data_IF_537728280148
#
_entry.id   IF_537728280148
#
_cell.length_a   1.000
_cell.length_b   1.000
_cell.length_c   1.000
_cell.angle_alpha   90.00
_cell.angle_beta   90.00
_cell.angle_gamma   90.00
#
_symmetry.space_group_name_H-M   'P 1'
#
loop_
_entity.id
_entity.type
_entity.pdbx_description
1 polymer ?
#
# COMPACT_ATOMS: atom_id res chain seq x y z
N UNK A 1 -2.39 11.97 -13.62
CA UNK A 1 -1.40 10.53 -13.48
C UNK A 1 -1.12 10.19 -14.24
N UNK A 2 0.17 9.68 -14.95
CA UNK A 2 1.08 9.54 -16.19
C UNK A 2 0.09 7.87 -16.35
N UNK A 3 -0.24 7.19 -17.77
CA UNK A 3 -0.44 6.24 -17.64
C UNK A 3 0.63 5.22 -17.66
N UNK A 4 0.58 4.16 -16.82
CA UNK A 4 1.61 2.85 -16.50
C UNK A 4 1.32 2.38 -17.45
N UNK A 5 0.66 2.39 -18.75
CA UNK A 5 0.77 0.81 -20.05
C UNK A 5 2.33 0.81 -20.78
N UNK A 6 2.93 2.10 -20.38
CA UNK A 6 4.16 1.89 -20.79
C UNK A 6 5.16 0.76 -20.31
N UNK A 7 4.82 0.95 -18.89
CA UNK A 7 5.92 -0.02 -18.38
C UNK A 7 5.17 -1.36 -18.16
N UNK A 8 4.04 -1.35 -18.06
CA UNK A 8 3.09 -2.63 -17.81
C UNK A 8 3.34 -3.68 -18.83
N UNK A 9 3.94 -3.18 -20.24
CA UNK A 9 3.99 -3.73 -21.12
C UNK A 9 6.13 -3.83 -22.02
N UNK A 10 7.06 -2.78 -21.05
CA UNK A 10 7.98 -2.89 -21.27
C UNK A 10 8.97 -4.13 -20.22
N UNK A 11 8.25 -4.85 -20.61
CA UNK A 11 9.83 -6.32 -20.55
C UNK A 11 10.88 -6.22 -20.72
N UNK A 12 11.26 -4.94 -22.14
CA UNK A 12 12.54 -4.50 -22.39
C UNK A 12 13.25 -3.72 -21.28
N UNK A 13 12.29 -3.33 -20.45
CA UNK A 13 13.34 -1.96 -19.29
C UNK A 13 13.54 -2.93 -18.44
N UNK A 14 12.56 -3.40 -17.80
CA UNK A 14 13.04 -4.82 -16.72
C UNK A 14 14.07 -5.31 -17.29
N UNK A 15 14.48 -5.90 -18.61
CA UNK A 15 15.76 -7.01 -18.81
C UNK A 15 16.83 -5.77 -18.94
N UNK A 16 16.59 -4.20 -19.07
CA UNK A 16 17.82 -3.10 -19.07
C UNK A 16 18.10 -3.31 -18.04
N UNK A 17 17.48 -3.24 -16.68
CA UNK A 17 18.04 -2.98 -15.35
C UNK A 17 18.48 -3.91 -14.86
N UNK A 18 18.03 -5.67 -15.26
CA UNK A 18 18.77 -6.57 -14.95
C UNK A 18 20.26 -6.47 -15.24
N UNK A 19 20.51 -6.25 -16.72
CA UNK A 19 21.64 -6.29 -17.37
C UNK A 19 22.88 -4.88 -16.83
N UNK A 20 22.05 -3.74 -16.13
CA UNK A 20 23.25 -2.68 -15.34
C UNK A 20 23.05 -2.75 -14.11
N UNK A 21 22.80 -3.90 -13.86
CA UNK A 21 22.56 -4.17 -11.67
C UNK A 21 23.75 -5.07 -11.67
N UNK A 22 24.47 -4.96 -10.60
CA UNK A 22 25.16 -5.39 -9.61
C UNK A 22 24.38 -6.32 -8.81
N UNK A 23 23.00 -6.26 -8.79
CA UNK A 23 22.31 -6.80 -8.00
C UNK A 23 21.93 -8.29 -8.33
N UNK A 24 22.12 -9.61 -7.28
CA UNK A 24 21.86 -10.64 -7.22
C UNK A 24 20.32 -11.13 -8.17
N UNK A 25 19.85 -10.64 -7.66
CA UNK A 25 17.95 -10.48 -8.10
C UNK A 25 17.65 -9.56 -8.31
N UNK A 26 17.10 -9.07 -9.39
CA UNK A 26 16.06 -7.59 -9.84
C UNK A 26 14.78 -8.26 -10.10
N UNK A 27 13.50 -7.89 -9.26
CA UNK A 27 12.52 -7.98 -9.59
C UNK A 27 11.39 -6.84 -9.59
N UNK A 28 10.63 -6.46 -10.35
CA UNK A 28 9.87 -5.55 -10.29
C UNK A 28 8.45 -5.88 -10.06
N UNK A 29 7.47 -5.12 -9.28
CA UNK A 29 6.18 -4.90 -8.74
C UNK A 29 5.24 -3.49 -9.34
N UNK A 30 4.32 -3.67 -10.24
CA UNK A 30 4.30 -2.67 -11.00
C UNK A 30 2.52 -2.62 -10.27
N UNK A 31 1.90 -1.65 -9.77
CA UNK A 31 0.90 -1.69 -9.42
C UNK A 31 0.02 -0.18 -9.59
N UNK A 32 -1.18 0.19 -10.02
CA UNK A 32 -2.01 0.79 -10.44
C UNK A 32 -2.80 1.72 -9.01
N UNK A 33 -3.00 3.03 -9.03
CA UNK A 33 -3.50 3.81 -7.92
C UNK A 33 -5.34 3.31 -8.08
N UNK A 34 -5.66 3.04 -6.99
CA UNK A 34 -7.35 3.27 -6.94
C UNK A 34 -7.68 4.42 -6.25
N UNK A 35 -7.12 3.97 -4.81
CA UNK A 35 -7.31 5.48 -3.97
C UNK A 35 -6.75 6.12 -3.18
N UNK A 36 -6.65 6.62 -2.12
CA UNK A 36 -5.86 7.29 -0.99
C UNK A 36 -6.82 8.30 0.16
N UNK A 37 -6.33 8.56 1.15
CA UNK A 37 -6.47 9.35 2.54
C UNK A 37 -5.03 9.82 2.28
N UNK A 38 -5.69 11.66 2.80
CA UNK A 38 -3.77 12.06 3.66
C UNK A 38 -4.32 13.09 4.14
N UNK A 39 -3.60 14.05 5.02
CA UNK A 39 -4.17 15.13 5.98
C UNK A 39 -4.39 16.54 5.38
N UNK A 40 -4.43 16.47 3.59
CA UNK A 40 -4.74 17.72 2.82
C UNK A 40 -6.31 17.99 2.84
N UNK A 41 -7.29 16.75 3.09
CA UNK A 41 -8.39 17.11 3.17
C UNK A 41 -8.94 15.87 4.40
N UNK A 42 -9.16 16.84 5.27
CA UNK A 42 -10.20 15.96 6.45
C UNK A 42 -11.75 15.36 6.28
N UNK A 43 -11.98 15.45 4.76
CA UNK A 43 -12.76 14.38 4.31
C UNK A 43 -12.96 12.97 4.75
N UNK A 44 -14.07 12.03 5.28
CA UNK A 44 -13.97 10.95 5.45
C UNK A 44 -13.58 10.49 4.20
N UNK A 45 -13.93 10.54 2.86
CA UNK A 45 -14.01 10.11 1.79
C UNK A 45 -13.10 9.68 1.54
N UNK A 46 -12.44 8.65 0.37
CA UNK A 46 -10.95 8.28 0.16
C UNK A 46 -10.85 9.38 -1.59
N UNK A 47 -10.10 9.81 -1.69
CA UNK A 47 -9.88 10.05 -2.84
C UNK A 47 -9.37 9.43 -4.08
N UNK A 48 -9.95 9.26 -4.87
CA UNK A 48 -9.85 8.47 -6.16
C UNK A 48 -8.54 9.03 -7.22
N UNK A 49 -8.56 10.02 -7.26
CA UNK A 49 -7.55 10.78 -8.11
C UNK A 49 -6.15 11.01 -7.61
N UNK A 50 -5.28 10.23 -8.26
CA UNK A 50 -4.05 10.53 -7.87
C UNK A 50 -3.26 11.86 -7.86
N UNK A 51 -2.49 12.49 -6.36
CA UNK A 51 -2.22 13.57 -6.24
C UNK A 51 -0.88 13.71 -5.42
N UNK A 52 0.07 14.88 -5.36
CA UNK A 52 0.98 14.91 -4.58
C UNK A 52 0.58 14.92 -3.53
N UNK A 53 1.34 13.92 -2.26
CA UNK A 53 0.97 14.18 -0.98
C UNK A 53 1.43 15.18 -0.34
N UNK A 54 0.75 16.00 0.20
CA UNK A 54 0.66 17.62 1.39
C UNK A 54 2.07 17.33 1.96
N UNK A 55 2.64 16.26 2.16
CA UNK A 55 3.90 16.38 3.12
C UNK A 55 4.54 15.03 2.84
N UNK A 56 5.92 15.63 1.70
CA UNK A 56 6.64 14.33 1.61
C UNK A 56 7.22 14.14 3.08
N UNK A 57 7.44 12.19 2.65
CA UNK A 57 8.21 11.73 4.09
C UNK A 57 9.30 12.36 4.76
N UNK A 58 9.42 12.54 5.63
CA UNK A 58 10.59 13.14 6.64
C UNK A 58 11.45 11.68 6.73
N UNK A 59 12.81 12.33 7.11
CA UNK A 59 13.73 11.31 7.57
C UNK A 59 13.21 10.72 8.56
N UNK A 60 13.53 9.66 8.76
CA UNK A 60 12.80 8.56 10.34
C UNK A 60 11.33 8.30 10.00
N UNK A 61 10.62 8.96 9.12
CA UNK A 61 9.30 8.14 8.59
C UNK A 61 9.22 7.26 8.49
N UNK A 62 8.03 5.87 9.07
CA UNK A 62 7.95 4.96 8.56
C UNK A 62 6.91 4.34 7.47
N UNK A 63 7.11 3.62 6.73
CA UNK A 63 6.52 3.11 5.66
C UNK A 63 5.83 2.01 5.98
N UNK A 64 4.45 1.77 6.00
CA UNK A 64 4.21 -0.11 6.15
C UNK A 64 3.29 -0.19 4.69
N UNK A 65 3.30 -1.22 3.97
CA UNK A 65 2.98 -2.11 2.96
C UNK A 65 2.47 -3.14 3.34
N UNK A 66 0.83 -3.35 2.93
CA UNK A 66 0.41 -4.42 3.09
C UNK A 66 -0.39 -4.91 2.39
N UNK A 67 0.41 -6.31 1.69
CA UNK A 67 -0.34 -6.69 0.41
C UNK A 67 -1.40 -7.65 0.73
N UNK A 68 -2.26 -8.04 0.11
CA UNK A 68 -3.82 -8.41 0.11
C UNK A 68 -4.58 -8.89 -1.06
N UNK A 69 -4.51 -10.23 -1.24
CA UNK A 69 -4.78 -11.12 -2.01
C UNK A 69 -6.74 -12.38 -1.58
N UNK A 70 -7.66 -11.11 -1.43
CA UNK A 70 -8.65 -12.10 -1.37
C UNK A 70 -8.71 -12.89 -2.16
N UNK A 71 -9.76 -13.91 -2.18
CA UNK A 71 -10.70 -14.66 -3.19
C UNK A 71 -11.45 -14.42 -3.70
N UNK A 72 -11.71 -14.42 -5.06
CA UNK A 72 -12.26 -13.76 -5.90
C UNK A 72 -13.81 -13.03 -5.72
N UNK A 73 -14.74 -13.80 -4.85
CA UNK A 73 -15.68 -13.57 -4.17
C UNK A 73 -16.29 -12.86 -3.53
N UNK A 74 -14.88 -12.35 -2.95
CA UNK A 74 -14.57 -11.36 -1.79
C UNK A 74 -14.05 -10.24 -2.09
N UNK A 75 -13.73 -9.96 -3.19
CA UNK A 75 -12.78 -8.69 -3.37
C UNK A 75 -13.65 -7.54 -3.14
N UNK A 76 -14.86 -7.30 -3.22
CA UNK A 76 -16.15 -6.22 -2.81
C UNK A 76 -15.96 -5.84 -1.44
N UNK A 77 -15.83 -7.14 -0.64
CA UNK A 77 -16.34 -6.89 0.54
C UNK A 77 -14.89 -6.25 1.08
N UNK A 78 -13.63 -6.66 0.33
CA UNK A 78 -12.39 -6.19 0.91
C UNK A 78 -12.50 -4.54 0.59
N UNK A 79 -13.06 -4.39 -0.95
CA UNK A 79 -13.09 -3.15 -1.28
C UNK A 79 -13.49 -2.27 0.04
N UNK A 80 -14.76 -2.50 0.64
CA UNK A 80 -16.42 -1.74 1.18
C UNK A 80 -15.39 -1.85 2.77
N UNK A 81 -14.73 -2.40 3.31
CA UNK A 81 -13.96 -2.55 4.46
C UNK A 81 -12.79 -1.55 4.43
N UNK A 82 -12.04 -1.50 3.31
CA UNK A 82 -11.43 0.05 3.56
C UNK A 82 -11.82 1.12 2.79
N UNK A 83 -12.72 1.05 2.76
CA UNK A 83 -13.54 2.38 2.46
C UNK A 83 -14.43 3.40 3.20
N UNK A 84 -14.82 1.85 4.11
CA UNK A 84 -16.29 2.37 5.07
C UNK A 84 -15.67 2.06 6.48
N UNK A 85 -14.37 1.63 6.48
CA UNK A 85 -13.71 1.38 8.04
C UNK A 85 -12.64 1.48 8.47
N UNK A 86 -12.04 0.21 7.10
CA UNK A 86 -10.10 0.28 7.81
C UNK A 86 -9.35 1.14 7.44
N UNK A 87 -9.89 2.27 6.79
CA UNK A 87 -8.76 3.46 5.74
C UNK A 87 -9.44 4.87 6.73
N UNK A 88 -10.33 4.94 7.72
CA UNK A 88 -10.38 5.87 8.31
C UNK A 88 -10.27 5.70 9.74
N UNK A 89 -10.15 4.25 10.21
CA UNK A 89 -9.20 3.91 11.84
C UNK A 89 -8.33 4.20 11.24
N UNK A 90 -7.17 4.31 10.45
CA UNK A 90 -5.91 4.10 9.75
C UNK A 90 -5.39 5.62 10.52
N UNK A 91 -6.67 6.83 9.89
CA UNK A 91 -6.70 8.25 10.21
C UNK A 91 -6.31 8.64 11.64
N UNK A 92 -6.53 7.98 12.32
CA UNK A 92 -6.80 8.33 13.73
C UNK A 92 -4.97 7.94 14.50
N UNK A 93 -4.77 6.95 14.32
CA UNK A 93 -3.28 6.55 14.62
C UNK A 93 -2.43 7.83 14.48
N UNK A 94 -2.14 7.90 16.06
CA UNK A 94 -0.76 9.12 16.18
C UNK A 94 0.28 9.10 15.05
N UNK A 95 0.67 10.22 14.59
CA UNK A 95 1.63 9.99 13.93
C UNK A 95 1.41 9.76 11.98
N UNK A 96 0.21 9.40 11.98
CA UNK A 96 -0.26 9.02 10.44
C UNK A 96 -0.72 10.29 9.45
N UNK A 97 0.13 9.85 8.32
CA UNK A 97 0.42 11.20 7.09
C UNK A 97 -0.70 10.68 6.26
N UNK A 98 -1.01 9.39 6.11
CA UNK A 98 -1.31 9.08 4.26
C UNK A 98 -1.84 7.78 4.12
N UNK A 99 -2.65 7.44 3.49
CA UNK A 99 -2.78 5.85 3.19
C UNK A 99 -3.22 5.89 1.64
N UNK A 100 -2.03 4.94 0.85
CA UNK A 100 -2.80 4.87 -0.73
C UNK A 100 -2.88 3.13 -0.90
N UNK A 101 -3.40 3.05 -1.84
CA UNK A 101 -4.43 1.80 -2.38
C UNK A 101 -4.09 1.74 -3.74
N UNK A 102 -3.19 0.24 -3.74
CA UNK A 102 -3.03 -0.09 -5.48
C UNK A 102 -3.39 -1.45 -5.50
N UNK A 103 -3.84 -1.71 -6.96
CA UNK A 103 -4.16 -3.17 -7.45
C UNK A 103 -2.93 -3.56 -8.14
N UNK A 104 -2.36 -4.36 -8.21
CA UNK A 104 -1.41 -5.26 -9.02
C UNK A 104 -2.37 -5.10 -10.62
N UNK A 105 -1.30 -4.09 -10.85
CA UNK A 105 -0.79 -4.19 -12.44
C UNK A 105 0.03 -5.30 -13.60
N UNK A 106 0.92 -5.69 -13.10
CA UNK A 106 2.33 -6.32 -13.48
C UNK A 106 3.23 -7.01 -12.32
N UNK A 107 4.15 -8.06 -12.65
CA UNK A 107 5.33 -8.51 -12.20
C UNK A 107 6.36 -8.72 -12.78
N UNK A 108 7.60 -8.91 -12.95
CA UNK A 108 8.71 -9.23 -13.45
C UNK A 108 9.33 -10.00 -12.52
N UNK A 109 10.27 -10.76 -13.13
CA UNK A 109 10.97 -11.47 -12.06
C UNK A 109 10.39 -11.75 -10.85
N UNK A 110 11.14 -12.84 -9.91
CA UNK A 110 10.70 -13.83 -8.99
C UNK A 110 10.95 -13.17 -7.75
N UNK A 111 9.08 -12.44 -7.14
CA UNK A 111 8.95 -11.99 -6.01
C UNK A 111 7.29 -12.01 -6.16
N UNK A 112 7.33 -12.29 -4.53
CA UNK A 112 5.97 -12.32 -4.11
C UNK A 112 5.46 -11.64 -4.00
N UNK A 113 4.10 -11.17 -4.81
CA UNK A 113 3.53 -10.12 -5.24
C UNK A 113 1.74 -10.76 -4.51
N UNK A 114 0.47 -9.63 -4.19
CA UNK A 114 -0.23 -9.68 -3.66
C UNK A 114 -1.22 -8.71 -4.63
N UNK A 115 -2.43 -9.27 -4.97
CA UNK A 115 -3.41 -8.47 -5.86
C UNK A 115 -3.66 -6.92 -5.76
N UNK A 116 -3.83 -6.31 -4.29
CA UNK A 116 -3.96 -5.25 -3.75
C UNK A 116 -3.25 -5.02 -2.12
N UNK A 117 -2.74 -3.23 -2.87
CA UNK A 117 -1.62 -2.97 -1.44
C UNK A 117 -2.33 -2.00 -0.73
N UNK A 118 -2.01 -2.24 0.35
CA UNK A 118 -2.21 -0.34 1.25
C UNK A 118 -0.75 -0.10 1.86
N UNK A 119 -0.36 1.36 1.23
CA UNK A 119 0.39 2.22 1.72
C UNK A 119 0.50 3.17 2.54
N UNK A 120 0.50 2.95 4.05
CA UNK A 120 0.61 3.77 5.04
C UNK A 120 2.19 4.42 5.73
N UNK A 121 1.88 5.89 5.56
CA UNK A 121 2.82 6.56 5.74
C UNK A 121 2.46 7.26 7.11
N UNK A 122 3.90 7.07 8.08
CA UNK A 122 3.48 7.43 9.60
C UNK A 122 5.20 8.21 9.67
N UNK A 123 5.34 9.08 10.30
CA UNK A 123 6.07 9.79 11.11
C UNK A 123 7.39 8.93 11.76
N UNK A 124 8.29 9.53 12.00
CA UNK A 124 9.48 8.39 13.16
C UNK A 124 8.78 7.82 14.23
N UNK A 125 7.87 8.67 15.72
CA UNK A 125 7.38 9.44 16.37
C UNK A 125 6.14 8.62 16.03
N UNK A 126 5.55 7.86 16.30
CA UNK A 126 3.95 7.37 15.50
C UNK A 126 3.21 6.60 16.62
N UNK A 127 1.77 6.70 16.48
CA UNK A 127 1.09 5.35 17.38
C UNK A 127 0.98 3.53 16.91
N UNK A 128 2.18 3.51 15.73
CA UNK A 128 2.56 1.73 15.12
C UNK A 128 2.07 0.85 16.77
N UNK A 129 1.35 -0.25 16.99
CA UNK A 129 1.12 -1.04 18.02
C UNK A 129 0.26 -0.28 19.43
N UNK A 130 0.09 0.89 19.40
CA UNK A 130 -0.93 1.15 20.38
C UNK A 130 -1.99 1.56 20.39
N UNK A 131 -3.08 1.85 21.17
CA UNK A 131 -4.71 1.56 21.69
C UNK A 131 -5.57 2.13 20.29
N UNK A 132 -5.24 2.91 19.44
CA UNK A 132 -5.78 3.41 18.11
C UNK A 132 -5.63 2.31 17.33
N UNK A 133 -3.81 1.85 16.60
CA UNK A 133 -3.71 1.06 16.13
C UNK A 133 -4.45 -0.40 16.08
N UNK A 134 -4.28 -0.89 17.75
CA UNK A 134 -4.81 -2.01 17.65
C UNK A 134 -6.54 -2.03 17.45
N UNK A 135 -7.05 -1.18 17.76
CA UNK A 135 -8.72 -0.70 17.40
C UNK A 135 -8.91 -0.72 16.26
N UNK A 136 -7.99 -0.72 15.21
CA UNK A 136 -7.98 -0.92 13.55
C UNK A 136 -8.47 -2.57 13.58
N UNK A 137 -8.32 -3.27 13.83
CA UNK A 137 -8.24 -4.75 14.47
C UNK A 137 -9.98 -5.08 14.83
N UNK A 138 -10.93 -4.87 13.87
CA UNK A 138 -12.22 -5.46 14.09
C UNK A 138 -12.69 -6.94 13.56
N UNK A 139 -13.86 -6.78 13.83
CA UNK A 139 -14.14 -8.60 13.55
C UNK A 139 -14.42 -8.05 11.74
N UNK A 140 -14.81 -7.04 11.12
CA UNK A 140 -14.76 -7.30 9.74
C UNK A 140 -13.38 -7.20 9.58
N UNK A 141 -11.80 -6.62 9.85
CA UNK A 141 -10.76 -6.78 9.79
C UNK A 141 -10.39 -8.21 9.99
N UNK A 142 -10.89 -8.93 10.71
CA UNK A 142 -10.96 -10.13 11.06
C UNK A 142 -11.03 -11.55 9.93
N UNK A 143 -12.46 -10.89 9.47
CA UNK A 143 -13.42 -11.48 8.44
C UNK A 143 -12.10 -11.41 6.73
N UNK A 144 -11.78 -10.12 6.73
CA UNK A 144 -11.03 -9.98 5.27
C UNK A 144 -9.84 -10.51 5.66
N UNK A 145 -9.14 -10.49 6.61
CA UNK A 145 -8.11 -11.77 7.08
C UNK A 145 -8.59 -13.39 6.69
N UNK A 146 -9.43 -13.73 7.20
CA UNK A 146 -10.15 -15.04 6.75
C UNK A 146 -9.76 -15.44 5.39
N UNK A 147 -10.63 -14.10 4.92
CA UNK A 147 -10.84 -14.37 3.49
C UNK A 147 -9.98 -13.88 2.24
N UNK A 148 -8.55 -14.23 3.12
CA UNK A 148 -7.77 -14.14 1.74
C UNK A 148 -7.61 -15.47 1.01
N UNK A 149 -7.00 -15.35 0.28
CA UNK A 149 -6.78 -16.29 -0.81
C UNK A 149 -5.28 -16.94 -0.38
N UNK A 150 -4.67 -16.47 -0.56
CA UNK A 150 -2.68 -16.48 0.23
C UNK A 150 -2.38 -15.80 1.14
N UNK A 151 -1.20 -15.87 2.39
CA UNK A 151 -0.94 -15.60 3.14
C UNK A 151 -0.65 -13.81 2.81
N UNK A 152 -0.65 -12.33 3.93
CA UNK A 152 -0.69 -11.30 2.98
C UNK A 152 0.68 -11.44 3.84
N UNK A 153 1.03 -10.24 2.87
CA UNK A 153 2.51 -9.57 3.11
C UNK A 153 2.57 -7.85 3.91
N UNK A 154 3.24 -8.38 4.63
CA UNK A 154 3.84 -7.18 5.46
C UNK A 154 5.34 -6.74 5.33
N UNK A 155 5.67 -5.56 4.75
CA UNK A 155 6.86 -5.54 4.74
C UNK A 155 6.53 -3.88 5.79
N UNK A 156 7.87 -3.11 6.08
CA UNK A 156 7.91 -1.85 6.82
C UNK A 156 9.20 -1.81 6.54
N UNK A 157 9.55 -0.39 6.56
CA UNK A 157 10.67 0.48 5.65
C UNK A 157 10.71 2.34 6.51
N UNK A 158 11.59 2.25 6.91
CA UNK A 158 11.92 3.73 7.44
C UNK A 158 12.91 4.68 6.62
N UNK A 159 12.63 5.58 5.94
CA UNK A 159 13.00 6.80 5.30
C UNK A 159 14.25 7.31 5.97
N UNK A 160 15.70 6.60 5.15
CA UNK A 160 16.84 6.85 6.31
C UNK A 160 17.31 7.69 4.70
N UNK A 161 18.58 8.91 5.33
CA UNK A 161 19.47 9.42 4.21
C UNK A 161 20.38 8.46 3.15
N UNK A 162 20.35 8.60 2.10
CA UNK A 162 21.27 8.62 1.34
C UNK A 162 22.90 8.48 1.49
#
# INVERSE_FOLDING_TARGET
MNDIAPIVNSRSAYDADIKDSSASEISWVICSFINGRDTARLSQKPQTKPHVLPNPPALGSILVINGSTPRADKEDDYHAWYDQEHGEKLTRVPGWNAARRYALAAVYGNVEAANFYGFNFYDEVNGLGGPEWKAGVTDWTLRIRSNAAKPNIRRVWKVESV
#
